data_IF_742360055932
#
_entry.id   IF_742360055932
#
_cell.length_a   1.000
_cell.length_b   1.000
_cell.length_c   1.000
_cell.angle_alpha   90.00
_cell.angle_beta   90.00
_cell.angle_gamma   90.00
#
_symmetry.space_group_name_H-M   'P 1'
#
loop_
_entity.id
_entity.type
_entity.pdbx_description
1 polymer ?
#
# COMPACT_ATOMS: atom_id res chain seq x y z
N UNK A 1 5.93 33.13 39.61
CA UNK A 1 7.06 32.85 38.96
C UNK A 1 6.25 31.88 38.49
N UNK A 2 5.26 32.11 37.10
CA UNK A 2 4.69 30.51 36.76
C UNK A 2 5.74 29.85 35.38
N UNK A 3 5.41 28.71 35.86
CA UNK A 3 6.14 27.49 35.18
C UNK A 3 5.93 27.81 33.51
N UNK A 4 7.00 28.33 32.69
CA UNK A 4 6.87 27.52 31.44
C UNK A 4 6.32 26.62 31.07
N UNK A 5 5.26 26.00 30.44
CA UNK A 5 5.10 24.54 30.16
C UNK A 5 6.27 24.39 28.97
N UNK A 6 7.18 23.86 28.96
CA UNK A 6 7.96 23.79 27.52
C UNK A 6 6.89 23.31 26.57
N UNK A 7 7.12 24.21 25.52
CA UNK A 7 6.30 23.85 24.22
C UNK A 7 7.14 22.43 23.37
N UNK A 8 6.44 21.65 23.15
CA UNK A 8 6.98 20.11 22.99
C UNK A 8 7.74 20.70 21.67
N UNK A 9 9.30 20.37 21.60
CA UNK A 9 9.88 20.48 21.15
C UNK A 9 10.07 19.39 19.98
N UNK A 10 9.87 20.17 18.66
CA UNK A 10 10.20 18.96 17.59
C UNK A 10 9.26 19.38 16.26
N UNK A 11 9.78 19.21 15.28
CA UNK A 11 9.54 19.56 13.97
C UNK A 11 7.25 19.25 13.72
N UNK A 12 6.88 19.96 12.99
CA UNK A 12 5.40 20.48 13.45
C UNK A 12 4.51 19.39 12.83
N UNK A 13 5.16 18.31 12.15
CA UNK A 13 4.63 16.85 11.59
C UNK A 13 4.60 16.01 12.72
N UNK A 14 5.66 16.12 13.27
CA UNK A 14 6.11 15.24 14.43
C UNK A 14 5.02 15.65 15.57
N UNK A 15 4.95 16.87 15.90
CA UNK A 15 3.88 17.29 17.04
C UNK A 15 2.27 16.96 16.50
N UNK A 16 2.06 17.13 15.28
CA UNK A 16 0.34 16.82 15.07
C UNK A 16 0.89 15.56 14.61
N UNK A 17 1.25 14.75 14.58
CA UNK A 17 1.80 13.03 14.20
C UNK A 17 1.28 12.27 15.61
N UNK A 18 2.01 12.70 16.60
CA UNK A 18 1.66 12.48 18.09
C UNK A 18 0.36 12.84 18.47
N UNK A 19 -0.18 14.28 18.03
CA UNK A 19 -1.74 14.39 18.93
C UNK A 19 -2.38 13.51 18.14
N UNK A 20 -2.59 13.20 16.69
CA UNK A 20 -3.63 12.27 16.03
C UNK A 20 -3.19 10.54 16.75
N UNK A 21 -1.53 10.59 17.51
CA UNK A 21 -1.57 8.96 18.02
C UNK A 21 -2.45 8.70 19.10
N UNK A 22 -2.43 9.94 20.48
CA UNK A 22 -3.43 10.19 21.38
C UNK A 22 -4.72 10.16 20.83
N UNK A 23 -5.36 10.81 20.23
CA UNK A 23 -6.79 10.58 19.97
C UNK A 23 -6.86 8.76 19.32
N UNK A 24 -6.24 8.48 18.57
CA UNK A 24 -6.12 6.70 17.85
C UNK A 24 -5.94 5.62 19.67
N UNK A 25 -5.54 6.25 20.32
CA UNK A 25 -4.88 5.28 21.85
C UNK A 25 -6.11 5.33 22.13
N UNK A 26 -7.14 6.79 22.67
CA UNK A 26 -7.96 6.87 23.23
C UNK A 26 -9.17 6.34 22.74
N UNK A 27 -9.45 6.50 21.42
CA UNK A 27 -10.10 5.41 20.55
C UNK A 27 -9.90 3.68 21.12
N UNK A 28 -9.08 3.57 20.77
CA UNK A 28 -8.71 2.01 21.29
C UNK A 28 -8.94 1.37 22.25
N UNK A 29 -8.83 2.36 22.99
CA UNK A 29 -9.22 1.99 24.59
C UNK A 29 -10.43 1.99 25.08
N UNK A 30 -11.34 2.58 24.29
CA UNK A 30 -12.92 3.07 24.13
C UNK A 30 -13.25 1.34 23.58
N UNK A 31 -12.67 1.36 22.62
CA UNK A 31 -13.31 -0.15 21.97
C UNK A 31 -12.86 -1.54 22.82
N UNK A 32 -11.56 -1.48 23.76
CA UNK A 32 -11.61 -2.25 24.46
C UNK A 32 -12.46 -2.33 25.30
N UNK A 33 -12.83 -0.91 26.15
CA UNK A 33 -14.14 -1.34 27.33
C UNK A 33 -15.26 -1.33 27.07
N UNK A 34 -16.00 -1.13 25.27
CA UNK A 34 -17.09 -1.67 24.93
C UNK A 34 -16.75 -3.03 24.88
N UNK A 35 -16.31 -3.80 24.35
CA UNK A 35 -15.49 -4.98 24.10
C UNK A 35 -15.81 -5.48 25.57
N UNK A 36 -15.31 -5.65 26.45
CA UNK A 36 -16.01 -5.88 27.81
C UNK A 36 -17.15 -5.99 28.44
N UNK A 37 -17.39 -5.12 28.20
CA UNK A 37 -18.73 -4.41 28.75
C UNK A 37 -19.79 -5.29 27.85
N UNK A 38 -19.66 -5.53 26.00
CA UNK A 38 -20.68 -6.45 25.48
C UNK A 38 -20.33 -7.84 25.99
N UNK A 39 -19.26 -8.24 26.30
CA UNK A 39 -18.71 -9.70 26.47
C UNK A 39 -19.57 -9.97 27.53
N UNK A 40 -19.35 -8.88 28.63
CA UNK A 40 -19.91 -9.81 30.00
C UNK A 40 -21.69 -9.76 29.87
N UNK A 41 -22.41 -8.90 29.07
CA UNK A 41 -23.34 -9.09 28.79
C UNK A 41 -23.89 -10.29 28.36
N UNK A 42 -23.44 -10.50 26.93
CA UNK A 42 -23.69 -12.02 26.32
C UNK A 42 -23.58 -13.22 26.90
N UNK A 43 -22.36 -12.95 27.85
CA UNK A 43 -22.42 -13.98 28.84
C UNK A 43 -23.56 -14.46 29.60
N UNK A 44 -24.20 -13.40 29.74
CA UNK A 44 -25.30 -13.65 30.91
C UNK A 44 -27.15 -13.96 29.97
N UNK A 45 -27.18 -12.86 28.92
CA UNK A 45 -28.39 -12.29 28.13
C UNK A 45 -27.96 -13.25 26.72
N UNK A 46 -26.76 -14.04 26.23
CA UNK A 46 -26.79 -14.33 24.75
C UNK A 46 -25.60 -14.93 24.44
N UNK A 47 -25.21 -16.09 25.16
CA UNK A 47 -24.00 -16.99 25.27
C UNK A 47 -23.66 -17.45 23.61
N UNK A 48 -24.58 -17.61 22.77
CA UNK A 48 -24.50 -18.11 21.39
C UNK A 48 -23.86 -17.07 20.30
N UNK A 49 -24.28 -15.58 21.11
CA UNK A 49 -23.23 -14.88 20.08
C UNK A 49 -22.11 -14.78 20.77
N UNK A 50 -21.23 -14.54 21.53
CA UNK A 50 -19.82 -14.51 22.55
C UNK A 50 -18.90 -15.21 21.56
N UNK A 51 -19.05 -16.55 20.72
CA UNK A 51 -18.39 -16.50 19.85
C UNK A 51 -17.95 -16.03 18.65
N UNK A 52 -19.00 -14.90 18.29
CA UNK A 52 -18.83 -14.32 17.07
C UNK A 52 -17.93 -12.89 17.54
N UNK A 53 -18.13 -12.49 18.59
CA UNK A 53 -17.48 -11.75 19.25
C UNK A 53 -16.09 -11.79 19.84
N UNK A 54 -15.82 -12.91 19.87
CA UNK A 54 -14.30 -13.85 19.98
C UNK A 54 -13.52 -13.90 18.62
N UNK A 55 -14.20 -13.73 17.56
CA UNK A 55 -13.99 -13.92 16.23
C UNK A 55 -13.92 -12.12 15.57
N UNK A 56 -14.05 -11.82 16.66
CA UNK A 56 -13.89 -10.51 15.64
C UNK A 56 -12.67 -9.55 15.33
N UNK A 57 -12.16 -9.01 14.37
CA UNK A 57 -10.66 -9.06 14.11
C UNK A 57 -9.89 -8.51 15.14
N UNK A 58 -8.57 -9.22 15.30
CA UNK A 58 -7.87 -8.57 16.59
C UNK A 58 -7.39 -7.68 16.40
N UNK A 59 -6.82 -6.80 17.27
CA UNK A 59 -6.45 -5.72 17.31
C UNK A 59 -5.07 -5.53 16.57
N UNK A 60 -4.86 -4.39 15.85
CA UNK A 60 -3.34 -4.36 15.13
C UNK A 60 -2.48 -4.68 15.38
N UNK A 61 -1.69 -5.83 14.68
CA UNK A 61 -0.70 -6.45 15.35
C UNK A 61 0.80 -5.07 15.46
N UNK A 62 1.12 -4.97 16.77
CA UNK A 62 2.44 -3.98 16.51
C UNK A 62 3.49 -4.83 15.48
N UNK A 63 4.30 -4.29 14.86
CA UNK A 63 5.33 -3.99 13.67
C UNK A 63 6.23 -5.29 14.85
N UNK A 64 7.28 -5.78 13.92
CA UNK A 64 8.07 -6.42 14.73
C UNK A 64 9.18 -7.91 13.85
N UNK A 65 9.86 -8.55 14.75
CA UNK A 65 10.64 -9.46 14.02
C UNK A 65 9.64 -10.28 13.92
N UNK A 66 9.61 -11.59 13.08
CA UNK A 66 8.59 -12.71 12.65
C UNK A 66 6.89 -12.72 12.68
N UNK A 67 6.63 -11.23 12.87
CA UNK A 67 5.34 -10.90 12.52
C UNK A 67 5.03 -10.87 11.05
N UNK A 68 3.96 -11.66 10.78
CA UNK A 68 3.44 -12.32 9.21
C UNK A 68 2.28 -11.58 9.33
N UNK A 69 2.23 -10.90 7.95
CA UNK A 69 1.18 -10.56 7.32
C UNK A 69 -0.36 -11.29 7.29
N UNK A 70 -1.59 -11.37 7.20
CA UNK A 70 -2.51 -12.08 6.48
C UNK A 70 -2.82 -11.87 5.17
N UNK A 71 -2.56 -13.26 4.37
CA UNK A 71 -3.02 -12.81 3.31
C UNK A 71 -4.61 -12.51 2.95
N UNK A 72 -4.99 -11.92 2.29
CA UNK A 72 -6.53 -11.48 2.29
C UNK A 72 -6.28 -11.40 0.19
N UNK A 73 -7.46 -11.68 -0.08
CA UNK A 73 -8.11 -12.13 -1.33
C UNK A 73 -7.64 -10.36 -2.05
N UNK A 74 -7.30 -10.69 -3.86
CA UNK A 74 -7.18 -9.03 -4.27
C UNK A 74 -9.06 -8.57 -4.30
N UNK A 75 -9.00 -7.47 -3.98
CA UNK A 75 -9.83 -6.43 -3.87
C UNK A 75 -10.98 -6.92 -5.29
N UNK A 76 -12.50 -6.74 -5.33
CA UNK A 76 -12.76 -7.01 -6.34
C UNK A 76 -12.60 -5.96 -7.93
N UNK A 77 -12.41 -6.15 -8.93
CA UNK A 77 -12.05 -5.39 -10.02
C UNK A 77 -13.33 -4.43 -9.90
N UNK A 78 -12.74 -3.19 -9.54
CA UNK A 78 -13.46 -1.96 -9.76
C UNK A 78 -13.82 -1.77 -10.90
N UNK A 79 -15.15 -1.06 -11.36
CA UNK A 79 -15.62 -0.65 -12.86
C UNK A 79 -13.87 0.63 -13.58
N UNK A 80 -13.95 0.25 -14.80
CA UNK A 80 -12.65 0.54 -15.81
C UNK A 80 -12.97 2.05 -14.79
N UNK A 81 -11.75 3.00 -14.12
CA UNK A 81 -11.74 4.31 -14.10
C UNK A 81 -11.42 4.93 -15.20
N UNK A 82 -12.02 6.74 -15.93
CA UNK A 82 -12.41 7.12 -16.79
C UNK A 82 -10.93 7.94 -16.38
N UNK A 83 -10.27 7.98 -14.88
CA UNK A 83 -8.82 8.74 -14.48
C UNK A 83 -8.06 8.13 -14.14
N UNK A 84 -7.04 8.84 -13.80
CA UNK A 84 -5.66 8.18 -13.37
C UNK A 84 -6.07 7.93 -11.50
N UNK A 85 -5.77 6.89 -11.18
CA UNK A 85 -6.21 6.66 -9.64
C UNK A 85 -4.96 7.61 -8.73
N UNK A 86 -5.59 8.14 -7.88
CA UNK A 86 -4.70 9.27 -6.65
C UNK A 86 -5.34 8.93 -5.55
N UNK A 87 -4.63 8.64 -4.35
CA UNK A 87 -4.57 8.57 -2.90
C UNK A 87 -3.99 9.60 -2.19
N UNK A 88 -4.89 10.05 -1.26
CA UNK A 88 -4.09 11.41 -0.53
C UNK A 88 -3.90 11.05 1.07
N UNK A 89 -2.75 11.12 1.32
CA UNK A 89 -2.59 11.11 2.99
C UNK A 89 -2.14 12.02 3.53
N UNK A 90 -2.82 12.51 4.83
CA UNK A 90 -2.20 13.46 5.81
C UNK A 90 -2.57 13.16 7.51
N UNK A 91 -2.32 14.17 8.06
CA UNK A 91 -2.49 14.05 9.92
C UNK A 91 -4.19 14.27 9.80
N UNK A 92 -4.70 15.11 9.36
CA UNK A 92 -6.08 16.12 9.60
C UNK A 92 -7.18 15.19 8.12
N UNK A 93 -6.36 14.34 7.51
CA UNK A 93 -7.32 12.93 7.43
C UNK A 93 -7.31 12.01 7.85
N UNK A 94 -6.42 11.31 8.62
CA UNK A 94 -6.88 10.50 9.55
C UNK A 94 -7.41 11.19 10.57
N UNK A 95 -7.51 12.20 10.90
CA UNK A 95 -7.66 12.25 12.75
C UNK A 95 -9.11 12.61 12.01
N UNK A 96 -9.93 12.83 11.04
CA UNK A 96 -11.38 13.22 10.62
C UNK A 96 -11.80 11.66 10.26
N UNK A 97 -10.57 10.55 10.27
CA UNK A 97 -11.46 9.24 10.19
C UNK A 97 -11.64 8.91 11.78
N UNK A 98 -10.64 8.79 12.71
CA UNK A 98 -10.82 8.71 14.04
C UNK A 98 -12.01 9.52 14.85
N UNK A 99 -12.33 11.14 14.37
CA UNK A 99 -13.48 11.52 15.04
C UNK A 99 -15.00 10.63 14.70
N UNK A 100 -14.54 10.36 13.26
CA UNK A 100 -16.36 9.67 12.96
C UNK A 100 -16.31 8.37 13.65
N UNK A 101 -15.37 7.38 13.85
CA UNK A 101 -15.28 6.15 14.23
C UNK A 101 -15.47 6.33 15.85
N UNK A 102 -14.89 7.85 16.52
CA UNK A 102 -15.30 8.02 17.80
C UNK A 102 -16.69 8.58 18.25
N UNK A 103 -17.68 8.94 16.98
CA UNK A 103 -19.08 9.42 16.98
C UNK A 103 -19.74 8.47 16.74
N UNK A 104 -20.02 7.22 16.32
CA UNK A 104 -20.12 5.92 16.50
C UNK A 104 -19.89 5.28 17.89
N UNK A 105 -19.12 5.02 18.31
CA UNK A 105 -18.87 4.27 19.90
C UNK A 105 -19.46 5.33 20.68
N UNK A 106 -19.64 6.74 20.46
CA UNK A 106 -20.45 7.77 21.55
C UNK A 106 -22.31 7.49 21.46
N UNK A 107 -22.58 6.70 20.22
CA UNK A 107 -24.01 6.16 20.18
C UNK A 107 -23.59 4.75 20.34
N UNK A 108 -23.12 4.20 20.23
CA UNK A 108 -22.98 2.54 20.84
C UNK A 108 -22.85 2.13 22.39
N UNK A 109 -21.78 3.19 22.94
CA UNK A 109 -21.85 3.12 24.35
C UNK A 109 -23.08 3.06 25.24
N UNK A 110 -23.76 4.10 25.13
CA UNK A 110 -25.23 4.37 25.98
C UNK A 110 -26.20 3.15 25.35
N UNK A 111 -26.18 2.90 24.01
CA UNK A 111 -26.90 1.96 23.36
C UNK A 111 -27.04 0.74 23.82
N UNK A 112 -25.71 0.22 24.20
CA UNK A 112 -25.94 -1.29 24.92
C UNK A 112 -26.39 -1.31 25.97
N UNK A 113 -26.20 -0.15 27.01
CA UNK A 113 -26.98 0.05 28.05
C UNK A 113 -28.65 -0.70 28.06
N UNK A 114 -29.05 0.64 27.23
CA UNK A 114 -30.36 0.50 26.84
C UNK A 114 -31.08 -0.76 26.47
N UNK A 115 -30.08 -1.61 25.30
CA UNK A 115 -30.62 -3.37 25.21
C UNK A 115 -30.88 -3.93 26.15
N UNK A 116 -30.44 -3.76 27.15
CA UNK A 116 -30.62 -4.89 28.71
C UNK A 116 -31.82 -4.16 29.18
N UNK A 117 -32.48 -3.28 28.83
CA UNK A 117 -33.69 -3.42 29.42
C UNK A 117 -35.09 -3.21 28.58
N UNK A 118 -34.72 -4.50 27.35
CA UNK A 118 -35.46 -4.41 26.36
C UNK A 118 -36.43 -6.21 26.79
N UNK A 119 -37.35 -6.55 26.09
CA UNK A 119 -37.68 -7.94 26.67
C UNK A 119 -36.53 -8.88 25.73
N UNK A 120 -36.76 -10.25 26.75
CA UNK A 120 -35.61 -11.04 26.43
C UNK A 120 -35.51 -11.15 24.79
N UNK A 121 -36.53 -11.55 23.85
CA UNK A 121 -36.59 -11.91 22.31
C UNK A 121 -36.02 -10.62 21.56
N UNK A 122 -36.25 -9.29 22.46
CA UNK A 122 -35.45 -7.61 21.58
C UNK A 122 -34.30 -8.08 21.94
N UNK A 123 -33.66 -8.28 22.86
CA UNK A 123 -32.28 -8.06 23.56
C UNK A 123 -31.56 -8.98 22.61
N UNK A 124 -31.73 -10.36 22.43
CA UNK A 124 -30.40 -10.83 21.82
C UNK A 124 -30.54 -10.27 20.21
N UNK A 125 -31.22 -9.43 19.44
CA UNK A 125 -31.19 -9.03 17.95
C UNK A 125 -30.75 -7.61 18.67
N UNK A 126 -30.82 -7.25 19.71
CA UNK A 126 -30.57 -5.76 20.05
C UNK A 126 -29.12 -6.10 19.97
N UNK A 127 -28.13 -7.10 21.09
CA UNK A 127 -26.70 -7.65 21.11
C UNK A 127 -26.62 -8.01 19.38
N UNK A 128 -26.66 -8.80 18.80
CA UNK A 128 -26.83 -9.11 17.70
C UNK A 128 -25.97 -7.92 16.41
N UNK A 129 -27.14 -7.16 16.76
CA UNK A 129 -26.71 -5.96 15.92
C UNK A 129 -25.28 -5.14 16.48
N UNK A 130 -25.11 -4.98 18.17
CA UNK A 130 -23.84 -4.65 18.58
C UNK A 130 -22.97 -5.34 18.41
N UNK A 131 -22.73 -6.68 18.20
CA UNK A 131 -21.55 -7.82 18.03
C UNK A 131 -21.37 -6.68 16.57
N UNK A 132 -21.78 -7.08 15.70
CA UNK A 132 -21.89 -6.69 13.79
C UNK A 132 -21.01 -5.05 13.96
N UNK A 133 -21.80 -3.99 14.90
CA UNK A 133 -21.33 -2.82 14.87
C UNK A 133 -19.66 -2.78 15.19
N UNK A 134 -19.67 -3.12 16.54
CA UNK A 134 -18.73 -3.41 16.97
C UNK A 134 -16.88 -4.21 16.32
N UNK A 135 -17.67 -5.45 15.81
CA UNK A 135 -16.76 -6.00 14.53
C UNK A 135 -16.44 -4.88 13.30
N UNK A 136 -17.50 -4.13 12.83
CA UNK A 136 -16.94 -3.17 11.57
C UNK A 136 -15.83 -2.22 12.33
N UNK A 137 -16.21 -1.74 13.59
CA UNK A 137 -15.21 -0.54 14.45
C UNK A 137 -13.88 -1.11 14.25
N UNK A 138 -13.79 -2.31 14.91
CA UNK A 138 -12.39 -3.26 14.88
C UNK A 138 -11.56 -3.62 13.64
N UNK A 139 -12.42 -3.78 12.35
CA UNK A 139 -11.96 -3.31 11.17
C UNK A 139 -11.66 -2.31 11.07
N UNK A 140 -12.47 -0.95 11.04
CA UNK A 140 -12.02 0.37 10.56
C UNK A 140 -10.33 1.15 11.95
N UNK A 141 -10.59 0.35 13.08
CA UNK A 141 -9.33 0.15 13.61
C UNK A 141 -8.00 0.14 12.92
N UNK A 142 -8.13 -0.99 12.29
CA UNK A 142 -6.57 -1.09 11.42
C UNK A 142 -6.62 -0.19 10.62
N UNK A 143 -7.79 0.04 9.36
CA UNK A 143 -7.22 0.54 8.36
C UNK A 143 -6.66 1.97 9.20
N UNK A 144 -7.19 2.79 10.16
CA UNK A 144 -6.57 3.90 10.74
C UNK A 144 -5.36 3.71 11.33
N UNK A 145 -4.89 2.25 11.57
CA UNK A 145 -3.37 2.27 12.31
C UNK A 145 -2.65 2.45 11.03
N UNK A 146 -3.09 1.61 9.77
CA UNK A 146 -2.34 1.56 8.63
C UNK A 146 -2.15 3.14 8.03
N UNK A 147 -3.10 4.28 8.56
CA UNK A 147 -3.01 5.64 7.68
C UNK A 147 -2.20 6.38 8.62
N UNK A 148 -1.99 5.81 10.11
CA UNK A 148 -1.05 6.41 10.67
C UNK A 148 0.64 6.01 10.54
N UNK A 149 0.85 4.83 10.45
CA UNK A 149 1.45 4.10 10.01
C UNK A 149 2.29 4.97 8.77
N UNK A 150 1.46 5.32 7.42
CA UNK A 150 1.76 5.57 6.61
C UNK A 150 2.06 6.94 6.31
N UNK A 151 1.35 7.81 7.65
CA UNK A 151 1.91 9.39 7.50
C UNK A 151 3.20 9.21 8.24
N UNK A 152 3.46 8.45 9.00
CA UNK A 152 4.68 8.99 9.76
C UNK A 152 5.91 8.23 9.04
N UNK A 153 6.19 7.05 7.83
CA UNK A 153 6.93 6.72 6.80
C UNK A 153 7.14 8.41 6.08
N UNK A 154 6.05 9.11 5.77
CA UNK A 154 5.90 9.56 4.18
C UNK A 154 6.21 11.04 5.08
N UNK A 155 5.65 11.45 5.63
CA UNK A 155 6.07 12.63 6.40
C UNK A 155 7.70 12.56 6.68
N UNK A 156 8.23 11.64 7.40
CA UNK A 156 9.85 11.57 7.53
C UNK A 156 10.86 11.83 6.35
N UNK A 157 9.88 10.82 5.47
CA UNK A 157 10.50 11.10 4.05
C UNK A 157 10.90 12.43 3.52
N UNK A 158 9.65 12.72 3.27
CA UNK A 158 9.85 14.72 2.78
C UNK A 158 10.33 15.51 3.56
N UNK A 159 10.64 14.95 4.74
CA UNK A 159 11.48 16.33 5.60
C UNK A 159 12.76 15.80 5.35
N UNK A 160 13.00 14.90 5.13
CA UNK A 160 14.13 13.97 4.88
C UNK A 160 15.07 15.01 3.52
N UNK A 161 14.34 14.51 2.42
CA UNK A 161 14.52 14.80 0.86
C UNK A 161 13.49 15.72 0.50
N UNK A 162 13.42 17.15 0.89
CA UNK A 162 12.33 17.96 -0.11
C UNK A 162 12.97 18.14 -1.25
N UNK A 163 13.82 18.24 -1.26
CA UNK A 163 14.29 18.43 -3.01
C UNK A 163 13.90 17.11 -3.88
N UNK A 164 13.95 16.02 -3.52
CA UNK A 164 14.06 15.08 -4.62
C UNK A 164 11.75 14.90 -4.32
N UNK A 165 11.54 15.25 -3.48
CA UNK A 165 9.60 15.35 -3.31
C UNK A 165 9.24 16.74 -4.28
N UNK A 166 10.07 17.57 -4.12
CA UNK A 166 9.69 19.22 -5.08
C UNK A 166 9.89 18.54 -6.87
N UNK A 167 10.58 17.72 -7.22
CA UNK A 167 11.09 16.72 -8.21
C UNK A 167 10.00 16.14 -8.52
N UNK A 168 9.53 15.14 -7.82
CA UNK A 168 8.08 14.30 -7.94
C UNK A 168 7.35 15.32 -7.53
N UNK A 169 6.96 16.39 -7.36
CA UNK A 169 5.38 17.23 -7.20
C UNK A 169 5.77 17.88 -8.93
N UNK A 170 6.55 18.45 -9.59
CA UNK A 170 6.52 18.58 -11.11
C UNK A 170 6.33 17.56 -11.65
N UNK A 171 6.94 16.09 -11.76
CA UNK A 171 6.03 15.23 -12.82
C UNK A 171 4.91 14.88 -12.16
N UNK A 172 4.14 14.73 -11.11
CA UNK A 172 3.16 14.73 -10.62
C UNK A 172 2.10 15.63 -11.27
N UNK A 173 2.67 17.14 -11.75
CA UNK A 173 2.05 17.74 -12.60
C UNK A 173 1.57 17.69 -13.76
N UNK A 174 3.01 17.23 -14.63
CA UNK A 174 2.57 16.29 -15.66
C UNK A 174 1.80 15.26 -15.96
N UNK A 175 2.11 14.33 -14.72
CA UNK A 175 1.08 13.64 -15.22
C UNK A 175 -0.40 13.75 -15.29
N UNK A 176 -0.88 14.73 -14.44
CA UNK A 176 -2.37 14.95 -14.37
C UNK A 176 -2.47 15.83 -15.77
N UNK A 177 -1.41 16.81 -16.13
CA UNK A 177 -1.65 17.57 -17.58
C UNK A 177 -1.80 16.96 -18.60
N UNK A 178 -0.86 15.35 -18.45
CA UNK A 178 -1.07 14.26 -19.48
C UNK A 178 -2.49 14.06 -19.39
N UNK A 179 -2.67 13.15 -18.35
CA UNK A 179 -3.95 13.07 -18.62
C UNK A 179 -5.42 14.26 -19.15
N UNK A 180 -5.44 15.38 -18.62
CA UNK A 180 -6.23 16.24 -19.35
C UNK A 180 -6.07 16.46 -20.81
N UNK A 181 -4.73 16.54 -21.24
CA UNK A 181 -4.49 16.15 -22.62
C UNK A 181 -5.11 15.21 -23.24
N UNK A 182 -4.99 13.80 -22.67
CA UNK A 182 -5.60 12.84 -23.99
C UNK A 182 -7.12 12.94 -23.43
N UNK A 183 -7.96 13.20 -22.09
CA UNK A 183 -9.44 13.46 -22.16
C UNK A 183 -9.42 14.70 -23.14
N UNK A 184 -8.71 15.79 -23.74
CA UNK A 184 -9.26 16.54 -24.69
C UNK A 184 -8.59 15.82 -26.27
N UNK A 185 -7.98 15.20 -26.30
CA UNK A 185 -7.55 14.44 -27.49
C UNK A 185 -9.04 13.23 -27.95
N UNK A 186 -9.45 12.86 -27.08
CA UNK A 186 -10.06 11.64 -26.56
C UNK A 186 -11.68 12.62 -27.05
N UNK A 187 -11.92 13.61 -27.16
CA UNK A 187 -13.44 14.09 -26.90
C UNK A 187 -13.88 13.55 -28.45
N UNK A 188 -15.35 13.58 -28.60
CA UNK A 188 -15.83 12.97 -29.73
C UNK A 188 -16.34 13.59 -30.13
N UNK A 189 -16.29 15.38 -30.18
CA UNK A 189 -16.97 16.21 -30.80
C UNK A 189 -16.50 17.80 -30.46
N UNK A 190 -16.50 18.60 -31.05
CA UNK A 190 -16.40 20.24 -30.75
C UNK A 190 -16.10 20.50 -29.63
N UNK A 191 -17.01 20.70 -29.02
CA UNK A 191 -18.27 21.31 -27.29
C UNK A 191 -17.25 20.63 -26.68
N UNK A 192 -17.60 18.93 -26.69
CA UNK A 192 -16.74 18.39 -25.53
C UNK A 192 -14.67 18.30 -25.43
N UNK A 193 -14.46 19.00 -26.26
CA UNK A 193 -13.46 19.22 -26.65
C UNK A 193 -12.55 20.72 -25.83
N UNK A 194 -13.31 21.67 -26.43
CA UNK A 194 -13.22 23.02 -25.70
C UNK A 194 -13.15 23.02 -24.02
N UNK A 195 -14.36 22.08 -23.73
CA UNK A 195 -14.21 22.17 -22.28
C UNK A 195 -13.50 21.50 -22.02
N UNK A 196 -12.83 20.36 -22.34
CA UNK A 196 -11.86 19.56 -21.57
C UNK A 196 -10.46 20.64 -22.05
N UNK A 197 -10.33 21.25 -22.57
CA UNK A 197 -9.13 22.39 -22.90
C UNK A 197 -9.29 23.63 -21.66
N UNK A 198 -10.33 23.63 -20.79
CA UNK A 198 -10.13 24.16 -20.06
C UNK A 198 -9.42 23.69 -18.88
N UNK A 199 -9.16 22.42 -18.76
CA UNK A 199 -8.25 21.82 -18.23
C UNK A 199 -6.76 21.65 -19.00
N UNK A 200 -6.40 21.94 -19.27
CA UNK A 200 -4.90 22.11 -19.90
C UNK A 200 -4.75 23.61 -20.16
N UNK A 201 -3.62 23.58 -18.81
CA UNK A 201 -3.25 24.82 -18.49
C UNK A 201 -2.04 25.37 -19.70
N UNK A 202 -2.23 27.12 -20.07
CA UNK A 202 -1.39 27.29 -21.42
C UNK A 202 -1.56 27.28 -22.73
N UNK A 203 -2.87 26.72 -23.12
CA UNK A 203 -3.58 26.78 -24.00
C UNK A 203 -4.26 28.18 -24.74
N UNK A 204 -3.82 28.53 -25.69
CA UNK A 204 -5.38 29.78 -26.30
C UNK A 204 -6.10 28.98 -26.96
N UNK A 205 -7.32 28.53 -26.37
CA UNK A 205 -8.34 27.79 -27.35
C UNK A 205 -9.24 28.72 -28.40
N UNK A 206 -8.42 29.91 -29.20
CA UNK A 206 -8.61 30.58 -30.48
C UNK A 206 -8.57 30.37 -31.49
N UNK A 207 -7.35 28.79 -30.95
CA UNK A 207 -7.18 28.91 -32.91
C UNK A 207 -7.82 27.23 -33.22
N UNK A 208 -7.44 27.01 -34.60
CA UNK A 208 -8.42 26.01 -35.12
C UNK A 208 -7.74 24.96 -34.91
N UNK A 209 -9.09 24.04 -34.72
CA UNK A 209 -9.02 22.55 -33.94
C UNK A 209 -8.34 21.89 -34.83
N UNK A 210 -7.31 21.62 -35.71
CA UNK A 210 -6.54 20.65 -36.16
C UNK A 210 -4.64 21.18 -35.91
N UNK A 211 -4.81 22.42 -35.81
CA UNK A 211 -4.09 23.16 -35.24
C UNK A 211 -3.75 22.72 -33.14
N UNK A 212 -4.77 22.98 -32.67
CA UNK A 212 -4.92 22.19 -31.17
C UNK A 212 -4.44 21.25 -31.22
N UNK A 213 -5.17 20.14 -31.78
CA UNK A 213 -5.06 18.74 -31.98
C UNK A 213 -3.55 18.51 -32.22
N UNK A 214 -2.86 18.99 -33.17
CA UNK A 214 -1.68 18.51 -33.83
C UNK A 214 -0.44 18.67 -32.56
N UNK A 215 -0.88 20.30 -32.28
CA UNK A 215 -0.06 20.76 -30.94
C UNK A 215 -0.22 19.91 -29.34
N UNK A 216 -1.61 19.53 -29.12
CA UNK A 216 -2.01 18.56 -27.88
C UNK A 216 -1.08 17.27 -28.40
N UNK A 217 -1.40 16.61 -29.13
CA UNK A 217 -0.06 15.57 -29.89
C UNK A 217 0.97 15.12 -29.11
N UNK A 218 1.85 16.57 -29.62
CA UNK A 218 2.87 16.75 -29.64
C UNK A 218 3.51 17.26 -27.81
N UNK A 219 2.19 18.14 -27.39
CA UNK A 219 2.49 18.17 -26.21
C UNK A 219 2.33 16.54 -25.16
N UNK A 220 1.46 15.89 -25.66
CA UNK A 220 1.22 14.67 -24.70
C UNK A 220 2.55 13.60 -24.95
N UNK A 221 2.88 13.57 -26.55
CA UNK A 221 4.36 12.67 -26.76
C UNK A 221 5.35 13.21 -25.83
N UNK A 222 5.49 14.62 -25.42
CA UNK A 222 6.83 15.07 -24.80
C UNK A 222 6.59 14.90 -23.45
N UNK A 223 5.27 15.43 -22.87
CA UNK A 223 5.07 14.79 -21.33
C UNK A 223 5.47 13.32 -20.87
N UNK A 224 5.05 12.45 -22.26
CA UNK A 224 4.82 11.38 -21.84
C UNK A 224 6.36 10.49 -22.05
N UNK A 225 7.33 10.87 -22.83
CA UNK A 225 8.56 10.83 -22.71
C UNK A 225 9.46 11.44 -21.58
N UNK A 226 8.75 12.13 -20.65
CA UNK A 226 9.54 13.12 -19.33
C UNK A 226 9.01 12.12 -18.56
N UNK A 227 8.04 11.33 -18.38
CA UNK A 227 7.53 10.74 -17.47
C UNK A 227 8.45 9.49 -17.26
N UNK A 228 8.69 8.71 -18.74
CA UNK A 228 8.96 7.42 -18.91
C UNK A 228 10.34 7.65 -18.57
N UNK A 229 11.12 8.54 -19.04
CA UNK A 229 12.54 9.06 -18.25
C UNK A 229 13.04 8.39 -16.87
N UNK A 230 12.10 9.09 -15.99
CA UNK A 230 12.14 8.32 -14.67
C UNK A 230 11.57 7.27 -14.38
N UNK A 231 10.13 7.21 -14.74
CA UNK A 231 9.47 6.09 -14.40
C UNK A 231 10.04 4.54 -15.30
N UNK A 232 10.90 4.53 -16.12
CA UNK A 232 11.46 3.01 -17.03
C UNK A 232 12.67 2.91 -16.64
N UNK A 233 13.09 3.35 -14.95
CA UNK A 233 14.28 2.91 -15.04
C UNK A 233 14.37 1.69 -14.65
N UNK A 234 15.53 0.63 -15.00
CA UNK A 234 15.47 -0.69 -15.25
C UNK A 234 16.89 -1.15 -14.71
N UNK A 235 16.76 -2.20 -13.72
CA UNK A 235 18.54 -2.55 -13.42
C UNK A 235 18.20 -4.32 -13.24
N UNK A 236 18.26 -5.01 -14.23
CA UNK A 236 18.43 -6.08 -14.40
C UNK A 236 19.02 -6.88 -12.89
N UNK A 237 18.85 -7.35 -11.69
CA UNK A 237 19.70 -8.05 -11.17
C UNK A 237 19.97 -9.34 -11.32
N UNK A 238 21.57 -9.46 -11.31
CA UNK A 238 22.42 -10.25 -11.62
C UNK A 238 22.12 -11.76 -11.19
N UNK A 239 20.98 -11.79 -10.45
CA UNK A 239 21.05 -13.40 -9.59
C UNK A 239 19.84 -13.83 -10.71
N UNK A 240 18.77 -13.02 -11.82
CA UNK A 240 17.33 -12.96 -12.46
C UNK A 240 18.08 -14.56 -13.59
N UNK A 241 18.04 -15.01 -13.93
CA UNK A 241 18.04 -16.81 -14.50
C UNK A 241 17.09 -16.54 -15.82
N UNK A 242 17.48 -16.02 -16.96
CA UNK A 242 16.50 -16.60 -18.03
C UNK A 242 16.31 -18.21 -18.81
N UNK A 243 15.85 -18.53 -19.08
CA UNK A 243 15.66 -19.58 -20.10
C UNK A 243 14.53 -20.41 -20.75
N UNK A 244 14.92 -20.29 -22.20
CA UNK A 244 13.76 -20.74 -23.52
C UNK A 244 13.97 -22.02 -23.56
N UNK A 245 13.18 -22.99 -22.71
CA UNK A 245 12.77 -24.42 -22.67
C UNK A 245 12.64 -24.93 -24.08
N UNK A 246 11.67 -24.25 -24.47
CA UNK A 246 11.01 -24.84 -25.77
C UNK A 246 10.34 -23.41 -26.72
N UNK A 247 10.20 -23.39 -27.83
CA UNK A 247 9.30 -22.65 -28.78
C UNK A 247 8.09 -21.88 -27.98
N UNK A 248 8.29 -20.48 -27.95
CA UNK A 248 7.39 -19.87 -27.25
C UNK A 248 7.19 -19.79 -25.55
N UNK A 249 8.41 -20.52 -24.93
CA UNK A 249 7.74 -20.50 -22.90
C UNK A 249 9.43 -19.81 -22.84
N UNK A 250 9.21 -18.82 -22.07
CA UNK A 250 10.20 -18.36 -21.12
C UNK A 250 9.97 -18.24 -19.83
N UNK A 251 10.87 -18.98 -18.99
CA UNK A 251 11.29 -19.23 -17.80
C UNK A 251 12.31 -18.36 -17.19
N UNK A 252 11.67 -17.64 -16.09
CA UNK A 252 12.59 -16.51 -15.40
C UNK A 252 12.87 -17.31 -14.03
N UNK A 253 14.08 -17.39 -13.57
CA UNK A 253 14.65 -18.40 -11.97
C UNK A 253 15.07 -17.00 -11.36
N UNK A 254 14.33 -17.12 -9.89
CA UNK A 254 14.75 -16.19 -9.13
C UNK A 254 15.26 -16.90 -7.76
N UNK A 255 16.67 -17.25 -7.29
CA UNK A 255 17.11 -17.30 -6.05
C UNK A 255 15.88 -16.48 -4.96
N UNK A 256 15.77 -17.19 -3.91
CA UNK A 256 14.84 -16.39 -3.10
C UNK A 256 15.38 -17.00 -1.89
N UNK A 257 16.10 -15.97 -0.33
CA UNK A 257 16.53 -16.55 0.58
C UNK A 257 15.43 -16.45 1.72
N UNK A 258 14.79 -17.04 2.69
CA UNK A 258 14.11 -16.31 3.99
C UNK A 258 14.46 -16.91 5.58
N UNK A 259 14.40 -16.29 6.11
CA UNK A 259 14.13 -16.48 7.69
C UNK A 259 12.94 -16.84 8.31
N UNK A 260 12.24 -16.70 7.85
CA UNK A 260 10.76 -17.18 7.66
C UNK A 260 10.16 -18.44 8.23
N UNK A 261 9.95 -18.99 9.42
CA UNK A 261 9.66 -20.57 9.77
C UNK A 261 8.30 -20.81 9.38
N UNK A 262 7.53 -20.10 8.68
CA UNK A 262 6.54 -20.34 8.54
C UNK A 262 6.61 -20.91 7.12
N UNK A 263 5.91 -22.24 6.57
CA UNK A 263 6.04 -23.00 5.57
C UNK A 263 4.72 -22.66 4.89
N UNK A 264 3.64 -22.70 5.80
CA UNK A 264 2.13 -22.44 4.37
C UNK A 264 2.44 -20.81 3.98
N UNK A 265 2.41 -19.85 5.37
CA UNK A 265 2.58 -18.64 4.25
C UNK A 265 3.66 -18.50 3.32
N UNK A 266 4.99 -19.42 3.08
CA UNK A 266 6.18 -18.99 2.26
C UNK A 266 5.45 -20.09 0.96
N UNK A 267 5.04 -20.95 1.32
CA UNK A 267 3.98 -21.62 0.28
C UNK A 267 3.33 -20.97 -0.43
N UNK A 268 2.10 -20.41 0.01
CA UNK A 268 1.22 -19.38 -0.44
C UNK A 268 1.94 -18.02 -1.07
N UNK A 269 3.08 -17.11 -0.80
CA UNK A 269 3.69 -16.36 -1.03
C UNK A 269 4.27 -16.81 -2.19
N UNK A 270 4.98 -18.02 -2.59
CA UNK A 270 5.61 -18.47 -3.79
C UNK A 270 4.45 -18.76 -4.98
N UNK A 271 2.88 -19.15 -4.85
CA UNK A 271 2.32 -19.43 -5.47
C UNK A 271 1.58 -18.40 -5.46
N UNK A 272 1.18 -17.02 -5.08
CA UNK A 272 0.54 -16.10 -5.37
C UNK A 272 1.58 -15.43 -6.54
N UNK A 273 2.88 -14.95 -5.88
CA UNK A 273 3.60 -14.59 -6.66
C UNK A 273 3.76 -15.41 -8.39
N UNK A 274 4.08 -16.18 -8.68
CA UNK A 274 4.39 -17.44 -9.62
C UNK A 274 2.96 -17.08 -10.32
N UNK A 275 1.68 -16.83 -9.95
CA UNK A 275 0.12 -16.70 -10.45
C UNK A 275 -0.01 -15.50 -11.36
N UNK A 276 0.23 -14.48 -10.13
CA UNK A 276 0.42 -12.99 -11.24
C UNK A 276 1.37 -12.95 -12.08
N UNK A 277 2.59 -13.13 -11.53
CA UNK A 277 3.85 -13.28 -12.78
C UNK A 277 4.10 -14.21 -13.73
N UNK A 278 2.93 -14.65 -14.41
CA UNK A 278 2.56 -15.52 -15.44
C UNK A 278 1.51 -14.85 -16.36
N UNK A 279 2.27 -15.21 -17.95
CA UNK A 279 1.92 -14.00 -18.99
C UNK A 279 1.44 -15.08 -20.08
N UNK A 280 0.68 -15.15 -20.68
CA UNK A 280 0.19 -15.35 -21.93
C UNK A 280 -0.04 -14.54 -23.00
N UNK A 281 0.80 -14.00 -24.17
CA UNK A 281 0.63 -13.48 -24.88
C UNK A 281 0.56 -13.51 -26.64
N UNK A 282 -0.28 -13.99 -27.28
CA UNK A 282 -0.15 -14.71 -28.56
C UNK A 282 0.28 -16.33 -28.11
N UNK A 283 1.19 -16.38 -28.88
CA UNK A 283 1.89 -17.91 -28.29
C UNK A 283 2.89 -17.81 -27.34
N UNK A 284 3.22 -16.65 -27.04
CA UNK A 284 4.44 -16.64 -25.78
C UNK A 284 3.69 -17.23 -24.97
N UNK A 285 4.40 -18.09 -23.87
CA UNK A 285 3.89 -17.73 -22.37
C UNK A 285 5.74 -17.43 -21.97
N UNK A 286 5.39 -16.96 -20.56
CA UNK A 286 5.91 -16.30 -19.76
C UNK A 286 5.40 -16.53 -18.77
N UNK A 287 6.70 -17.07 -17.72
CA UNK A 287 6.69 -17.17 -16.10
C UNK A 287 7.65 -17.30 -15.29
N UNK A 288 6.94 -16.68 -14.24
CA UNK A 288 8.89 -16.78 -12.74
C UNK A 288 8.73 -17.75 -12.45
N UNK A 289 9.85 -18.29 -11.88
CA UNK A 289 9.47 -19.26 -10.99
C UNK A 289 10.88 -19.13 -9.72
N UNK A 290 10.34 -19.10 -8.69
CA UNK A 290 10.94 -18.93 -7.20
C UNK A 290 11.91 -19.96 -6.41
N UNK A 291 13.06 -20.18 -6.45
CA UNK A 291 13.80 -21.21 -6.02
C UNK A 291 13.89 -20.62 -4.68
N UNK A 292 12.85 -21.04 -3.48
CA UNK A 292 13.04 -20.41 -2.42
C UNK A 292 14.04 -21.39 -1.25
N UNK A 293 15.25 -20.66 -0.79
CA UNK A 293 15.96 -21.11 0.40
C UNK A 293 15.92 -20.80 1.50
N UNK A 294 15.67 -21.87 2.71
CA UNK A 294 15.26 -21.22 3.93
C UNK A 294 16.69 -21.42 4.93
N UNK A 295 16.61 -20.64 5.20
CA UNK A 295 18.01 -20.30 6.38
C UNK A 295 17.45 -19.55 7.78
N UNK A 296 17.61 -21.02 8.54
CA UNK A 296 17.37 -21.07 10.31
C UNK A 296 17.72 -19.98 10.56
N UNK A 297 17.10 -19.07 11.56
CA UNK A 297 17.65 -18.10 12.49
C UNK A 297 18.62 -18.55 12.94
N UNK A 298 19.29 -19.27 13.47
CA UNK A 298 19.99 -19.63 14.35
C UNK A 298 21.45 -19.63 13.44
N UNK A 299 21.47 -20.18 12.08
CA UNK A 299 22.38 -19.65 10.94
C UNK A 299 22.85 -18.27 10.85
N UNK A 300 21.55 -17.56 10.62
CA UNK A 300 21.51 -16.18 10.45
C UNK A 300 22.14 -15.08 11.55
N UNK A 301 21.95 -15.56 12.67
CA UNK A 301 22.44 -15.03 13.47
C UNK A 301 23.74 -15.60 14.66
N UNK A 302 23.88 -16.52 14.11
CA UNK A 302 25.36 -17.45 14.31
C UNK A 302 25.29 -17.99 16.17
N UNK A 303 26.13 -16.55 16.60
CA UNK A 303 25.96 -17.01 18.06
C UNK A 303 25.20 -15.68 19.09
N UNK A 304 24.60 -14.73 17.92
CA UNK A 304 23.84 -13.76 18.56
C UNK A 304 22.78 -13.81 19.03
N UNK A 305 22.38 -13.38 20.19
CA UNK A 305 20.64 -13.43 19.91
C UNK A 305 19.34 -13.62 18.74
N UNK A 306 19.03 -14.54 18.55
CA UNK A 306 17.89 -14.26 17.88
C UNK A 306 16.93 -13.13 17.95
N UNK A 307 16.07 -12.71 17.68
CA UNK A 307 15.12 -11.34 18.25
C UNK A 307 13.97 -12.50 18.45
N UNK A 308 13.53 -11.91 19.67
CA UNK A 308 12.20 -12.65 20.00
C UNK A 308 11.18 -12.57 18.77
N UNK A 309 9.90 -12.66 18.77
CA UNK A 309 9.07 -12.30 18.46
C UNK A 309 8.01 -11.39 18.44
N UNK A 310 8.00 -10.22 17.66
CA UNK A 310 7.35 -8.95 17.84
C UNK A 310 8.06 -7.79 18.22
N UNK A 311 9.77 -8.36 18.63
CA UNK A 311 10.82 -7.65 18.91
C UNK A 311 11.32 -6.75 17.41
N UNK A 312 11.75 -4.90 18.08
CA UNK A 312 12.06 -3.94 17.16
C UNK A 312 13.11 -4.90 16.52
N UNK A 313 13.49 -4.42 15.56
CA UNK A 313 15.23 -5.18 14.97
C UNK A 313 15.58 -3.67 13.87
N UNK A 314 17.45 -3.85 13.96
CA UNK A 314 17.53 -2.67 13.18
C UNK A 314 17.55 -3.48 11.87
N UNK A 315 16.91 -3.12 10.82
CA UNK A 315 16.17 -3.76 9.57
C UNK A 315 17.32 -3.76 8.92
N UNK A 316 18.65 -2.91 8.78
CA UNK A 316 19.53 -2.73 7.88
C UNK A 316 20.44 -3.52 8.23
N UNK A 317 20.80 -3.81 9.41
CA UNK A 317 22.03 -4.87 10.19
C UNK A 317 21.42 -6.20 10.00
N UNK A 318 19.75 -6.32 10.09
CA UNK A 318 19.64 -7.61 9.98
C UNK A 318 19.52 -8.35 8.80
N UNK A 319 19.12 -7.46 7.41
CA UNK A 319 19.51 -7.57 5.76
C UNK A 319 20.70 -7.62 5.58
N UNK A 320 21.53 -7.43 6.38
CA UNK A 320 23.46 -7.70 5.80
C UNK A 320 23.67 -8.81 6.08
N UNK A 321 22.89 -9.92 6.96
CA UNK A 321 23.05 -10.88 7.23
C UNK A 321 23.17 -11.87 6.18
N UNK A 322 21.65 -11.99 5.12
CA UNK A 322 21.44 -12.77 4.08
C UNK A 322 22.18 -12.67 2.87
N UNK A 323 22.82 -13.55 2.28
CA UNK A 323 23.44 -13.83 1.28
C UNK A 323 22.84 -12.35 0.47
N UNK A 324 23.70 -12.36 -0.46
CA UNK A 324 23.57 -11.46 -2.12
C UNK A 324 22.93 -11.36 -3.06
N UNK A 325 23.27 -13.50 -3.61
CA UNK A 325 23.23 -13.73 -4.68
C UNK A 325 21.52 -14.25 -5.14
N UNK A 326 20.83 -14.00 -4.42
CA UNK A 326 19.34 -13.43 -4.68
C UNK A 326 18.37 -12.88 -4.36
N UNK A 327 17.19 -12.57 -4.17
CA UNK A 327 16.51 -11.92 -3.44
C UNK A 327 16.30 -12.15 -2.10
N UNK A 328 15.73 -11.34 -1.20
CA UNK A 328 15.44 -11.81 0.55
C UNK A 328 13.94 -11.87 0.54
N UNK A 329 13.45 -12.37 0.90
CA UNK A 329 12.08 -12.06 2.23
C UNK A 329 11.84 -12.65 3.49
N UNK A 330 11.69 -11.37 4.16
CA UNK A 330 11.64 -11.40 5.45
C UNK A 330 10.67 -10.57 6.41
N UNK A 331 11.13 -10.15 7.42
CA UNK A 331 9.82 -9.50 8.47
C UNK A 331 10.59 -8.49 9.78
N UNK A 332 9.90 -7.85 10.14
CA UNK A 332 10.72 -6.38 10.97
C UNK A 332 10.07 -4.91 10.48
N UNK A 333 8.92 -5.19 9.38
CA UNK A 333 8.97 -3.79 9.29
C UNK A 333 7.56 -3.45 9.60
N UNK A 334 7.76 -1.57 9.62
CA UNK A 334 6.19 -1.66 10.24
C UNK A 334 4.94 -1.65 8.84
N UNK A 335 5.88 -1.82 7.64
CA UNK A 335 4.71 -1.54 6.14
C UNK A 335 5.11 -2.81 5.29
N UNK A 336 4.86 -3.90 4.57
CA UNK A 336 5.45 -4.19 3.68
C UNK A 336 6.38 -3.65 2.59
N UNK A 337 7.42 -3.67 2.42
CA UNK A 337 7.92 -3.08 0.99
C UNK A 337 9.15 -3.75 0.81
N UNK A 338 9.66 -3.41 -0.50
CA UNK A 338 10.83 -3.59 -0.75
C UNK A 338 12.12 -2.79 -0.27
N UNK A 339 13.25 -2.99 -0.09
CA UNK A 339 14.46 -1.80 0.20
C UNK A 339 15.42 -2.33 -0.19
N UNK A 340 16.26 -1.39 -0.65
CA UNK A 340 17.91 -1.46 -1.22
C UNK A 340 18.63 -2.82 -1.37
N UNK A 341 18.50 -3.83 -2.47
CA UNK A 341 19.07 -4.96 -2.91
C UNK A 341 17.83 -5.89 -2.77
N UNK A 342 16.97 -5.92 -2.82
CA UNK A 342 16.10 -6.87 -3.60
C UNK A 342 15.31 -7.72 -2.48
N UNK A 343 15.40 -6.85 -1.33
CA UNK A 343 14.69 -7.52 0.16
C UNK A 343 13.56 -7.12 0.19
N UNK A 344 12.23 -7.98 0.16
CA UNK A 344 11.18 -7.89 0.34
C UNK A 344 11.03 -8.12 2.31
N UNK A 345 10.61 -6.93 2.83
CA UNK A 345 10.40 -6.73 4.10
C UNK A 345 8.76 -6.43 4.51
N UNK A 346 8.06 -8.14 5.60
CA UNK A 346 7.03 -7.72 5.70
C UNK A 346 6.66 -6.70 6.99
N UNK A 347 5.14 -6.58 6.26
CA UNK A 347 4.32 -5.89 7.76
C UNK A 347 3.94 -6.68 8.37
N UNK A 348 3.11 -6.25 9.50
CA UNK A 348 2.06 -6.93 10.11
C UNK A 348 0.72 -6.52 9.56
N UNK A 349 0.03 -5.68 8.43
CA UNK A 349 -0.76 -5.78 7.83
C UNK A 349 -1.23 -6.42 6.80
N UNK A 350 -2.52 -7.14 6.70
CA UNK A 350 -3.35 -7.64 6.03
C UNK A 350 -2.35 -7.15 4.14
N UNK A 351 -2.21 -8.28 3.65
CA UNK A 351 -1.44 -7.79 1.92
C UNK A 351 -2.25 -8.50 0.68
N UNK A 352 -2.68 -7.96 -0.17
CA UNK A 352 -3.45 -9.11 -0.92
C UNK A 352 -2.28 -9.61 -2.03
N UNK A 353 -2.41 -10.31 -2.94
CA UNK A 353 -1.53 -11.04 -3.92
C UNK A 353 -0.62 -9.93 -4.97
N UNK A 354 -1.69 -8.97 -5.74
CA UNK A 354 -1.37 -7.97 -6.46
C UNK A 354 -0.24 -7.64 -5.76
N UNK A 355 -0.32 -6.49 -3.95
CA UNK A 355 0.54 -5.35 -3.83
C UNK A 355 1.97 -6.80 -3.71
N UNK A 356 1.58 -7.83 -2.70
CA UNK A 356 2.96 -8.65 -3.22
C UNK A 356 3.77 -9.34 -4.55
N UNK A 357 2.60 -9.25 -5.55
CA UNK A 357 3.52 -9.20 -7.11
C UNK A 357 4.28 -8.02 -7.44
N UNK A 358 3.90 -7.32 -7.06
CA UNK A 358 3.99 -5.54 -7.13
C UNK A 358 5.75 -5.41 -6.50
N UNK A 359 5.50 -5.66 -4.94
CA UNK A 359 6.99 -5.60 -4.27
C UNK A 359 8.00 -6.81 -4.61
N UNK A 360 7.15 -7.79 -5.61
CA UNK A 360 8.41 -8.46 -5.77
C UNK A 360 8.57 -8.17 -7.88
N UNK A 361 8.40 -7.41 -8.35
CA UNK A 361 8.09 -6.39 -9.06
C UNK A 361 9.77 -5.80 -8.59
N UNK A 362 9.99 -5.20 -8.16
CA UNK A 362 11.10 -4.62 -6.87
C UNK A 362 12.36 -5.52 -6.57
N UNK A 363 11.83 -6.83 -6.78
CA UNK A 363 12.99 -7.54 -6.48
C UNK A 363 13.26 -7.99 -7.93
N UNK A 364 12.54 -8.11 -9.02
CA UNK A 364 13.00 -8.03 -10.51
C UNK A 364 13.55 -6.66 -10.78
N UNK A 365 14.04 -5.76 -10.14
CA UNK A 365 14.60 -4.47 -10.75
C UNK A 365 13.80 -3.39 -11.50
N UNK A 366 12.32 -3.42 -11.15
CA UNK A 366 11.55 -2.56 -11.65
C UNK A 366 11.36 -1.59 -10.43
N UNK A 367 11.19 -0.36 -10.82
CA UNK A 367 10.79 0.71 -10.24
C UNK A 367 9.20 1.49 -9.96
N UNK A 368 8.72 2.07 -9.51
CA UNK A 368 7.31 2.47 -9.33
C UNK A 368 7.04 3.45 -10.54
N UNK A 369 5.93 2.96 -10.95
CA UNK A 369 5.64 3.87 -11.91
C UNK A 369 4.31 4.88 -11.64
N UNK A 370 4.37 4.70 -9.74
CA UNK A 370 3.41 5.96 -9.71
C UNK A 370 4.10 6.96 -9.07
N UNK A 371 3.79 8.11 -8.95
CA UNK A 371 4.30 8.90 -8.68
C UNK A 371 3.55 9.72 -7.25
N UNK A 372 4.84 9.87 -6.63
CA UNK A 372 4.01 10.62 -5.08
C UNK A 372 4.75 12.34 -5.04
N UNK A 373 3.70 13.00 -4.90
CA UNK A 373 3.42 14.10 -4.73
C UNK A 373 2.79 14.78 -3.53
N UNK A 374 3.64 15.96 -3.11
CA UNK A 374 3.17 15.80 -1.72
C UNK A 374 2.88 17.63 -1.80
N UNK A 375 2.24 18.05 -0.55
CA UNK A 375 1.49 19.92 -0.08
C UNK A 375 2.14 19.32 0.65
N UNK A 376 2.58 21.03 1.28
CA UNK A 376 2.67 21.16 2.49
C UNK A 376 1.90 22.08 3.17
N UNK A 377 0.93 21.99 4.52
CA UNK A 377 -0.15 22.49 5.51
C UNK A 377 0.74 22.90 6.31
N UNK A 378 1.73 23.35 6.82
CA UNK A 378 2.21 23.66 7.73
C UNK A 378 2.07 23.33 9.12
N UNK A 379 1.60 23.62 10.06
CA UNK A 379 1.30 23.07 11.36
C UNK A 379 0.69 21.80 11.56
N UNK A 380 -0.20 21.40 10.25
CA UNK A 380 -0.22 20.23 10.00
C UNK A 380 0.27 18.83 9.10
N UNK A 381 2.01 19.73 9.05
CA UNK A 381 2.39 18.37 7.67
C UNK A 381 2.41 18.45 6.55
N UNK A 382 2.42 17.25 6.01
CA UNK A 382 2.80 17.34 4.11
C UNK A 382 0.95 16.01 4.08
N UNK A 383 0.74 16.84 3.53
CA UNK A 383 -0.33 15.74 2.41
C UNK A 383 0.27 14.92 1.47
N UNK A 384 0.34 13.54 1.18
CA UNK A 384 1.02 13.00 0.11
C UNK A 384 -0.13 12.39 -0.57
N UNK A 385 0.43 12.73 -1.59
CA UNK A 385 -1.10 12.18 -3.22
C UNK A 385 0.27 11.06 -3.23
N UNK A 386 -0.21 10.00 -3.84
CA UNK A 386 0.41 9.08 -5.07
C UNK A 386 -0.91 9.04 -6.28
N UNK A 387 0.31 9.04 -7.53
CA UNK A 387 -0.58 9.39 -8.66
C UNK A 387 0.07 7.81 -9.46
N UNK A 388 -1.12 7.28 -10.05
CA UNK A 388 -0.61 6.07 -11.48
C UNK A 388 -0.28 6.74 -12.51
N UNK A 389 0.96 6.65 -12.54
CA UNK A 389 1.19 7.25 -14.11
C UNK A 389 0.88 6.66 -14.95
N UNK A 390 0.56 5.28 -15.10
CA UNK A 390 0.36 4.00 -15.92
C UNK A 390 -0.95 3.16 -14.72
N UNK A 391 -1.71 2.98 -14.70
CA UNK A 391 -2.71 1.95 -13.67
C UNK A 391 -3.26 0.64 -14.73
N UNK A 392 -3.06 0.51 -16.14
CA UNK A 392 -2.68 -0.52 -16.24
C UNK A 392 -1.48 -1.47 -15.92
N UNK A 393 -0.37 -0.71 -15.39
CA UNK A 393 0.88 -1.60 -15.34
C UNK A 393 0.99 -2.05 -13.86
N UNK A 394 1.06 -3.37 -13.49
CA UNK A 394 1.42 -4.18 -12.00
C UNK A 394 2.69 -2.91 -11.33
N UNK A 395 3.41 -2.15 -12.12
CA UNK A 395 4.54 -1.23 -11.17
C UNK A 395 3.59 0.10 -11.03
N UNK A 396 2.87 0.74 -11.44
CA UNK A 396 1.91 1.73 -11.37
C UNK A 396 1.00 1.68 -10.42
N UNK A 397 -0.14 0.24 -10.68
CA UNK A 397 -1.33 0.36 -9.66
C UNK A 397 -1.05 -1.28 -8.78
N UNK A 398 -0.44 -1.00 -7.46
CA UNK A 398 0.04 -2.34 -7.17
C UNK A 398 -1.46 -2.91 -6.63
N UNK A 399 -2.60 -2.06 -6.77
CA UNK A 399 -3.67 -3.20 -5.91
C UNK A 399 -4.69 -3.49 -7.19
N UNK A 400 -4.14 -3.91 -8.72
CA UNK A 400 -5.13 -4.14 -10.04
C UNK A 400 -4.32 -4.22 -10.53
N UNK A 401 -3.04 -3.29 -11.10
CA UNK A 401 -2.61 -3.49 -12.26
C UNK A 401 -1.75 -4.78 -12.73
N UNK A 402 -1.85 -5.34 -14.30
CA UNK A 402 -1.73 -6.68 -14.08
C UNK A 402 0.06 -6.65 -14.63
N UNK A 403 0.45 -7.93 -14.91
CA UNK A 403 1.91 -7.44 -15.37
C UNK A 403 1.70 -8.26 -16.95
N UNK A 404 2.95 -7.11 -17.64
CA UNK A 404 2.78 -6.74 -18.88
C UNK A 404 3.78 -7.54 -19.92
N UNK A 405 3.85 -7.81 -21.00
CA UNK A 405 4.64 -8.31 -21.78
C UNK A 405 6.15 -7.37 -21.76
N UNK A 406 6.10 -6.03 -22.09
CA UNK A 406 6.71 -5.44 -21.96
C UNK A 406 7.71 -5.44 -20.59
N UNK A 407 7.58 -6.01 -19.31
CA UNK A 407 7.94 -6.59 -18.12
C UNK A 407 9.02 -7.49 -18.27
N UNK A 408 8.51 -8.68 -19.15
CA UNK A 408 9.27 -9.94 -19.57
C UNK A 408 10.71 -9.43 -20.74
N UNK A 409 10.05 -8.65 -21.73
CA UNK A 409 10.80 -8.29 -22.74
C UNK A 409 12.18 -7.42 -22.05
N UNK A 410 11.78 -6.18 -20.79
CA UNK A 410 12.76 -5.38 -20.24
C UNK A 410 14.09 -6.77 -19.56
N UNK A 411 13.95 -7.83 -18.85
CA UNK A 411 14.50 -8.34 -18.16
C UNK A 411 15.32 -9.39 -19.25
N UNK A 412 14.74 -9.71 -20.29
CA UNK A 412 15.32 -10.59 -21.92
C UNK A 412 16.45 -9.83 -21.68
N UNK A 413 16.28 -8.23 -22.44
CA UNK A 413 16.82 -7.46 -22.85
C UNK A 413 16.91 -7.33 -24.62
N UNK A 414 16.93 -6.24 -24.92
CA UNK A 414 17.18 -5.94 -26.36
C UNK A 414 18.22 -6.96 -27.42
N UNK A 415 19.13 -7.86 -26.71
CA UNK A 415 19.90 -8.18 -27.42
C UNK A 415 19.83 -9.80 -27.30
N UNK A 416 18.64 -10.47 -26.23
CA UNK A 416 18.62 -11.83 -27.09
C UNK A 416 16.87 -11.92 -27.76
N UNK A 417 17.12 -11.46 -28.97
CA UNK A 417 16.20 -12.11 -29.97
C UNK A 417 17.06 -13.51 -30.55
N UNK A 418 16.99 -14.60 -30.57
CA UNK A 418 17.56 -15.85 -31.13
C UNK A 418 18.21 -16.02 -32.38
#
# INVERSE_FOLDING_TARGET
MAAQAESPSGPAYVQRGERVNGRYRAYGERLDRLQASLGGRLHEDAPELVARLETSPPRPAPPGYGILPRLVADPSPSAPRSRTPSASYSWPATERFIERETEKLDRLEPELARIATLAPGDRVAGYAKMVDAYRQLRDTQRNIDNHIQYNWLWQSAIARDKAGYDHQNALAGAVLEREAVRDALSAGDADAFHKALTDVTGIEASQPWSTLEAGLRQREATISREIAAETDRFTRPPFVRVTHPTPHLWVFGIPLDTDIEDREFIHSFKRLVENVWRLRDGEDRFRVKLAITYLPAARLYRQRAVPRQGAPIDLAAHLERFPKDGGVLTTGASSTHVTAGACIVLGPHDIAPHVLAHEFGHVLGFRDTYIRGYRDRGADGYEVTEIAADPDDIMGSPGAGPVLRRHFERIIGDGSQP
#
